data_IF_429820205462
#
_entry.id   IF_429820205462
#
_cell.length_a   1.000
_cell.length_b   1.000
_cell.length_c   1.000
_cell.angle_alpha   90.00
_cell.angle_beta   90.00
_cell.angle_gamma   90.00
#
_symmetry.space_group_name_H-M   'P 1'
#
loop_
_entity.id
_entity.type
_entity.pdbx_description
1 polymer ?
#
# COMPACT_ATOMS: atom_id res chain seq x y z
N UNK A 1 -14.77 -9.82 2.29
CA UNK A 1 -13.90 -8.59 1.15
C UNK A 1 -13.13 -9.24 0.19
N UNK A 2 -13.81 -8.87 -0.91
CA UNK A 2 -13.06 -9.35 -2.04
C UNK A 2 -12.12 -8.22 -2.83
N UNK A 3 -12.25 -6.66 -2.28
CA UNK A 3 -11.44 -5.50 -2.84
C UNK A 3 -11.21 -4.80 -1.70
N UNK A 4 -9.93 -3.73 -1.65
CA UNK A 4 -9.76 -2.73 -1.21
C UNK A 4 -10.11 -1.14 -2.06
N UNK A 5 -9.92 -1.77 -3.03
CA UNK A 5 -10.06 -0.33 -3.72
C UNK A 5 -10.96 -1.06 -5.53
N UNK A 6 -11.17 -0.11 -6.63
CA UNK A 6 -11.32 -1.07 -7.96
C UNK A 6 -10.59 -1.48 -8.65
N UNK A 7 -9.12 -1.17 -8.41
CA UNK A 7 -8.06 -1.93 -8.72
C UNK A 7 -6.46 -2.58 -7.97
N UNK A 8 -7.28 -2.41 -6.76
CA UNK A 8 -6.92 -3.92 -5.00
C UNK A 8 -7.14 -4.33 -4.54
N UNK A 9 -6.52 -5.44 -4.54
CA UNK A 9 -7.77 -6.95 -4.48
C UNK A 9 -7.19 -7.12 -2.70
N UNK A 10 -7.87 -7.47 -1.96
CA UNK A 10 -8.15 -8.18 -0.70
C UNK A 10 -6.82 -8.79 -0.41
N UNK A 11 -6.63 -9.13 -1.46
CA UNK A 11 -5.38 -10.14 -1.42
C UNK A 11 -4.22 -9.64 -1.25
N UNK A 12 -4.00 -8.88 -2.35
CA UNK A 12 -2.88 -8.42 -2.73
C UNK A 12 -2.47 -7.22 -1.71
N UNK A 13 -3.41 -6.70 -1.27
CA UNK A 13 -2.99 -5.67 0.25
C UNK A 13 -2.60 -6.13 1.15
N UNK A 14 -2.78 -7.71 1.24
CA UNK A 14 -2.35 -8.40 2.41
C UNK A 14 -1.24 -9.44 2.33
N UNK A 15 -1.28 -9.50 1.66
CA UNK A 15 0.35 -10.50 0.95
C UNK A 15 1.31 -10.26 1.45
N UNK A 16 2.12 -11.15 1.52
CA UNK A 16 3.39 -11.30 2.44
C UNK A 16 3.91 -12.50 2.45
N UNK A 17 5.08 -12.96 1.39
CA UNK A 17 5.80 -14.04 1.53
C UNK A 17 6.53 -14.17 2.67
N UNK A 18 7.04 -13.66 3.70
CA UNK A 18 7.13 -13.84 4.90
C UNK A 18 5.90 -14.05 5.81
N UNK A 19 5.20 -13.41 5.51
CA UNK A 19 3.89 -14.04 6.63
C UNK A 19 3.66 -15.35 6.26
N UNK A 20 3.48 -15.98 5.03
CA UNK A 20 3.05 -17.02 4.81
C UNK A 20 3.99 -18.32 5.06
N UNK A 21 5.32 -18.36 4.89
CA UNK A 21 6.38 -18.74 5.00
C UNK A 21 6.76 -19.12 6.91
N UNK A 22 6.06 -18.05 7.78
CA UNK A 22 6.33 -18.16 9.22
C UNK A 22 5.22 -18.20 9.56
N UNK A 23 3.47 -18.32 9.32
CA UNK A 23 2.69 -18.40 9.75
C UNK A 23 1.87 -17.22 10.73
N UNK A 24 2.31 -16.45 10.37
CA UNK A 24 1.98 -15.32 10.34
C UNK A 24 0.60 -14.76 9.86
N UNK A 25 -0.52 -14.40 10.45
CA UNK A 25 -1.66 -13.83 10.39
C UNK A 25 -1.01 -12.86 10.14
N UNK A 26 -1.85 -11.75 8.38
CA UNK A 26 -1.46 -10.56 8.60
C UNK A 26 -3.05 -9.91 8.18
N UNK A 27 -3.90 -10.36 8.54
CA UNK A 27 -5.50 -9.24 8.66
C UNK A 27 -5.42 -7.94 8.96
N UNK A 28 -5.88 -7.00 8.35
CA UNK A 28 -6.02 -5.75 9.61
C UNK A 28 -7.72 -6.17 10.28
N UNK A 29 -6.87 -4.95 11.70
CA UNK A 29 -8.37 -4.75 11.97
C UNK A 29 -9.32 -3.52 11.36
N UNK A 30 -10.74 -3.78 11.54
CA UNK A 30 -11.65 -2.86 11.06
C UNK A 30 -11.02 -1.54 10.60
N UNK A 31 -10.59 -0.50 12.02
CA UNK A 31 -9.76 0.32 11.85
C UNK A 31 -8.94 0.42 10.78
N UNK A 32 -8.25 -0.67 10.80
CA UNK A 32 -6.78 -0.21 9.92
C UNK A 32 -7.14 -0.67 8.35
N UNK A 33 -8.33 -1.49 7.93
CA UNK A 33 -9.32 -1.68 6.89
C UNK A 33 -9.33 -0.39 6.42
N UNK A 34 -10.11 0.49 7.27
CA UNK A 34 -10.85 1.42 6.45
C UNK A 34 -9.77 2.74 6.37
N UNK A 35 -8.40 2.87 7.14
CA UNK A 35 -7.27 3.67 6.58
C UNK A 35 -7.10 3.34 5.53
N UNK A 36 -6.82 1.95 5.08
CA UNK A 36 -6.21 1.09 3.42
C UNK A 36 -7.16 1.42 2.66
N UNK A 37 -8.60 1.91 3.24
CA UNK A 37 -9.20 1.85 1.70
C UNK A 37 -9.42 3.59 1.83
N UNK A 38 -9.12 4.14 2.42
CA UNK A 38 -9.01 5.26 2.29
C UNK A 38 -7.95 5.94 1.48
N UNK A 39 -6.90 5.58 1.93
CA UNK A 39 -5.32 5.71 0.89
C UNK A 39 -5.56 5.40 -0.52
N UNK A 40 -6.34 4.03 -0.55
CA UNK A 40 -6.55 3.46 -1.84
C UNK A 40 -7.42 4.39 -2.97
N UNK A 41 -8.69 4.98 -2.12
CA UNK A 41 -9.66 5.25 -2.92
C UNK A 41 -8.97 7.08 -2.99
N UNK A 42 -8.68 7.40 -2.30
CA UNK A 42 -7.85 9.12 -2.19
C UNK A 42 -6.55 8.98 -2.89
N UNK A 43 -5.99 7.74 -2.90
CA UNK A 43 -4.33 7.99 -3.54
C UNK A 43 -3.70 7.47 -4.76
N UNK A 44 -4.81 6.03 -4.59
CA UNK A 44 -3.48 4.81 -5.40
C UNK A 44 -4.60 5.15 -6.57
N UNK A 45 -5.98 4.99 -6.74
CA UNK A 45 -6.83 5.70 -7.45
C UNK A 45 -6.63 6.23 -8.60
N UNK A 46 -6.51 7.74 -8.21
CA UNK A 46 -6.56 9.04 -9.03
C UNK A 46 -4.89 8.82 -9.52
N UNK A 47 -3.80 8.05 -8.51
CA UNK A 47 -2.19 7.94 -9.30
C UNK A 47 -2.50 6.53 -10.78
N UNK A 48 -3.43 5.67 -10.53
CA UNK A 48 -3.70 4.76 -11.16
C UNK A 48 -4.24 5.10 -12.20
N UNK A 49 -4.83 5.76 -12.63
CA UNK A 49 -5.58 6.49 -13.21
C UNK A 49 -4.84 7.23 -14.23
N UNK A 50 -4.16 7.96 -13.78
CA UNK A 50 -3.15 8.81 -14.21
C UNK A 50 -2.02 8.27 -15.22
N UNK A 51 -1.42 7.35 -14.49
CA UNK A 51 -0.72 6.76 -15.25
C UNK A 51 -1.09 5.84 -16.18
N UNK A 52 -2.31 5.25 -16.21
CA UNK A 52 -2.96 4.33 -17.50
C UNK A 52 -2.61 3.23 -17.60
N UNK A 53 -2.40 2.50 -16.34
CA UNK A 53 -2.01 0.80 -16.70
C UNK A 53 -1.59 0.82 -15.14
N UNK A 54 -1.14 -1.05 -14.73
CA UNK A 54 -1.03 -1.41 -13.29
C UNK A 54 0.49 -0.70 -13.07
N UNK A 55 -0.18 -0.91 -11.90
CA UNK A 55 1.13 -0.54 -10.67
C UNK A 55 1.38 -1.53 -9.88
N UNK A 56 2.44 -1.60 -9.53
CA UNK A 56 2.51 -2.63 -8.62
C UNK A 56 2.98 -2.48 -7.12
N UNK A 57 1.96 -3.34 -6.55
CA UNK A 57 2.33 -2.68 -5.09
C UNK A 57 3.08 -4.10 -4.39
N UNK A 58 4.11 -3.58 -3.64
CA UNK A 58 5.33 -4.16 -2.87
C UNK A 58 4.62 -4.61 -1.58
N UNK A 59 4.43 -3.64 -0.90
CA UNK A 59 4.11 -3.80 0.36
C UNK A 59 2.67 -3.04 0.66
N UNK A 60 1.71 -3.28 1.58
CA UNK A 60 0.82 -2.39 1.76
C UNK A 60 0.40 -2.61 2.99
N UNK A 61 -0.54 -3.35 3.73
CA UNK A 61 -0.57 -3.67 5.09
C UNK A 61 0.34 -4.71 5.61
N UNK A 62 1.01 -4.93 6.72
CA UNK A 62 1.81 -5.30 7.84
C UNK A 62 0.94 -5.23 9.12
N UNK A 63 0.90 -6.46 9.56
CA UNK A 63 0.40 -6.69 11.07
C UNK A 63 1.30 -6.17 12.20
N UNK A 64 1.52 -5.88 13.09
CA UNK A 64 2.55 -5.98 14.21
C UNK A 64 3.68 -6.90 14.09
N UNK A 65 2.93 -8.05 14.06
CA UNK A 65 3.84 -9.32 14.34
C UNK A 65 4.89 -9.40 13.21
N UNK A 66 3.64 -9.15 12.16
CA UNK A 66 4.71 -9.76 10.86
C UNK A 66 5.96 -8.12 10.70
N UNK A 67 5.81 -7.27 11.20
CA UNK A 67 6.24 -5.94 10.96
C UNK A 67 7.47 -5.90 11.96
N UNK A 68 7.55 -6.69 12.56
CA UNK A 68 8.24 -6.96 14.00
C UNK A 68 9.63 -8.04 13.12
N UNK A 69 9.02 -9.26 12.51
CA UNK A 69 9.18 -10.17 11.94
C UNK A 69 10.72 -9.60 10.65
N UNK A 70 10.28 -8.66 10.41
CA UNK A 70 10.90 -8.34 9.21
C UNK A 70 11.64 -6.96 9.64
N UNK A 71 11.97 -6.99 10.60
CA UNK A 71 12.72 -5.91 11.30
C UNK A 71 11.98 -4.35 10.95
N UNK A 72 10.71 -4.19 11.04
CA UNK A 72 10.27 -2.71 10.64
C UNK A 72 10.52 -1.97 11.72
N UNK A 73 10.30 -0.82 11.92
CA UNK A 73 10.50 0.65 13.01
C UNK A 73 8.81 -0.21 13.36
N UNK A 74 8.79 0.42 14.79
CA UNK A 74 7.74 0.41 15.77
C UNK A 74 6.33 1.08 15.57
N UNK A 75 6.88 1.98 14.66
CA UNK A 75 6.06 3.01 14.51
C UNK A 75 5.62 3.13 12.78
N UNK A 76 5.83 2.28 12.46
CA UNK A 76 5.29 2.26 10.94
C UNK A 76 4.00 2.52 10.56
N UNK A 77 3.84 2.96 9.45
CA UNK A 77 2.52 3.46 8.88
C UNK A 77 2.19 2.42 8.45
N UNK A 78 2.85 1.17 8.04
CA UNK A 78 2.69 -0.34 7.08
C UNK A 78 1.12 -0.56 8.20
N UNK A 79 1.52 -0.14 9.81
CA UNK A 79 0.92 -1.11 10.32
C UNK A 79 0.05 -0.43 10.82
N UNK A 80 -0.55 0.84 10.59
CA UNK A 80 -1.94 1.58 10.75
C UNK A 80 -2.42 1.03 9.29
N UNK A 81 -2.17 0.82 8.01
CA UNK A 81 -2.56 0.42 6.86
C UNK A 81 -3.09 1.92 6.08
N UNK A 82 -1.82 2.87 6.51
CA UNK A 82 -1.61 4.47 5.93
C UNK A 82 0.09 4.23 5.02
N UNK A 83 0.28 3.21 4.79
CA UNK A 83 1.37 3.80 3.93
C UNK A 83 1.08 2.08 2.66
N UNK A 84 2.29 2.36 1.77
CA UNK A 84 2.11 1.59 0.26
C UNK A 84 3.69 2.08 -0.47
N UNK A 85 4.00 0.63 -0.54
CA UNK A 85 4.83 0.90 -0.98
C UNK A 85 4.68 -0.01 -2.71
N UNK A 86 4.88 0.80 -4.05
CA UNK A 86 4.71 0.97 -4.84
C UNK A 86 5.58 0.83 -6.20
N UNK A 87 5.55 0.72 -7.48
CA UNK A 87 6.94 0.32 -8.12
C UNK A 87 6.98 0.11 -9.53
N UNK A 88 7.21 0.69 -10.50
CA UNK A 88 7.39 1.03 -12.19
C UNK A 88 7.08 -0.21 -12.89
N UNK A 89 7.21 -1.42 -12.00
CA UNK A 89 8.13 -2.64 -13.08
C UNK A 89 7.08 -2.94 -14.34
N UNK A 90 5.92 -2.35 -14.49
CA UNK A 90 5.25 -2.38 -15.59
C UNK A 90 5.91 -1.38 -16.78
N UNK A 91 6.50 -0.08 -16.35
CA UNK A 91 7.14 0.54 -17.79
C UNK A 91 5.96 1.64 -17.82
N UNK A 92 4.88 1.98 -17.07
CA UNK A 92 4.22 3.15 -17.66
C UNK A 92 4.48 4.48 -17.14
N UNK A 93 4.69 5.13 -16.40
CA UNK A 93 5.54 5.84 -15.23
C UNK A 93 6.59 5.83 -14.82
N UNK A 94 8.19 6.43 -14.61
CA UNK A 94 8.91 6.42 -13.77
C UNK A 94 8.08 6.48 -12.24
N UNK A 95 8.87 5.89 -11.53
CA UNK A 95 9.07 6.46 -9.59
C UNK A 95 9.14 7.46 -9.64
N UNK A 96 9.84 8.56 -10.11
CA UNK A 96 10.26 9.55 -9.86
C UNK A 96 8.86 10.16 -10.62
N UNK A 97 8.54 10.17 -11.65
CA UNK A 97 6.96 10.68 -11.95
C UNK A 97 5.75 10.48 -11.24
N UNK A 98 5.66 9.41 -10.94
CA UNK A 98 4.40 9.07 -9.79
C UNK A 98 4.96 9.81 -8.54
N UNK A 99 6.31 9.96 -7.70
CA UNK A 99 6.24 10.93 -6.83
C UNK A 99 5.66 12.01 -6.83
N UNK A 100 6.12 12.95 -8.26
CA UNK A 100 5.64 13.96 -8.09
C UNK A 100 4.56 14.59 -8.91
N UNK A 101 3.70 13.33 -9.81
CA UNK A 101 2.62 13.65 -9.26
C UNK A 101 1.49 13.79 -7.89
N UNK A 102 2.00 12.49 -7.04
CA UNK A 102 1.39 12.63 -5.88
C UNK A 102 1.64 13.74 -5.09
N UNK A 103 2.92 14.03 -5.17
CA UNK A 103 3.06 15.37 -4.34
C UNK A 103 1.92 16.80 -4.89
N UNK A 104 2.23 16.87 -6.26
CA UNK A 104 1.63 18.10 -6.96
C UNK A 104 -0.15 17.90 -6.67
N UNK A 105 -0.39 16.65 -7.11
CA UNK A 105 -1.71 16.74 -7.35
C UNK A 105 -2.87 16.05 -6.57
N UNK A 106 -2.23 15.43 -5.67
CA UNK A 106 -2.86 14.54 -4.32
C UNK A 106 -2.96 15.05 -2.90
N UNK A 107 -3.53 14.85 -2.27
CA UNK A 107 -3.59 15.32 -0.72
C UNK A 107 -3.34 13.86 0.08
N UNK A 108 -2.12 14.35 0.74
CA UNK A 108 -1.50 12.87 1.09
C UNK A 108 -0.78 13.32 2.70
N UNK A 109 -1.01 14.35 3.30
CA UNK A 109 -0.75 15.18 4.11
C UNK A 109 -0.60 14.28 5.54
N UNK A 110 -1.05 13.00 5.70
CA UNK A 110 -0.76 11.47 6.71
C UNK A 110 -0.49 10.41 6.29
N UNK A 111 0.15 10.28 5.13
CA UNK A 111 0.25 9.16 4.54
C UNK A 111 1.41 8.65 4.24
N UNK A 112 2.30 7.56 3.83
CA UNK A 112 3.56 7.39 3.85
C UNK A 112 3.45 7.03 1.95
N UNK A 113 4.32 7.22 1.00
CA UNK A 113 4.32 6.77 0.00
C UNK A 113 5.96 6.53 -0.37
N UNK A 114 6.49 4.81 -0.53
CA UNK A 114 7.28 4.61 -1.03
C UNK A 114 8.10 3.66 -2.33
N UNK A 115 9.04 4.31 -3.07
CA UNK A 115 8.83 3.60 -4.27
C UNK A 115 10.39 2.78 -4.47
#
# INVERSE_FOLDING_TARGET
MDRISKNITYKEAIHSETAKRLGIDNEPTDEQLANMMSIADMIFQPLRAWVGGPIKINSFFRSPELNTAIGGSKTSQHCKGQAMDIDDVYGHKTNAEMYMYIKENLDFDQMIWEF
#
